data_IF_279490044939
#
_entry.id   IF_279490044939
#
_cell.length_a   1.000
_cell.length_b   1.000
_cell.length_c   1.000
_cell.angle_alpha   90.00
_cell.angle_beta   90.00
_cell.angle_gamma   90.00
#
_symmetry.space_group_name_H-M   'P 1'
#
loop_
_entity.id
_entity.type
_entity.pdbx_description
1 polymer ?
#
# COMPACT_ATOMS: atom_id res chain seq x y z
N UNK A 1 2.16 -12.11 -8.47
CA UNK A 1 0.70 -11.55 -7.00
C UNK A 1 -0.22 -11.99 -7.24
N UNK A 2 -1.09 -12.08 -6.29
CA UNK A 2 -2.82 -12.67 -7.02
C UNK A 2 -3.39 -11.29 -6.80
N UNK A 3 -3.96 -11.40 -8.36
CA UNK A 3 -4.82 -10.53 -8.72
C UNK A 3 -5.74 -9.86 -7.64
N UNK A 4 -6.44 -10.88 -6.53
CA UNK A 4 -7.24 -10.79 -5.77
C UNK A 4 -6.76 -9.64 -4.60
N UNK A 5 -5.22 -9.50 -4.18
CA UNK A 5 -4.86 -9.64 -3.33
C UNK A 5 -3.32 -8.46 -3.41
N UNK A 6 -3.15 -7.57 -4.48
CA UNK A 6 -2.17 -7.00 -4.77
C UNK A 6 -0.70 -6.77 -4.33
N UNK A 7 -0.69 -6.81 -2.65
CA UNK A 7 -0.31 -6.35 -1.57
C UNK A 7 -0.60 -7.34 -0.64
N UNK A 8 0.73 -8.39 -0.23
CA UNK A 8 0.75 -8.73 0.78
C UNK A 8 1.96 -8.50 1.91
N UNK A 9 1.68 -8.52 3.21
CA UNK A 9 2.80 -8.12 4.18
C UNK A 9 2.99 -8.94 5.19
N UNK A 10 3.89 -8.70 6.14
CA UNK A 10 4.38 -10.38 6.79
C UNK A 10 3.87 -9.24 8.31
N UNK A 11 3.34 -9.19 9.07
CA UNK A 11 2.73 -8.19 10.67
C UNK A 11 4.27 -8.94 11.20
N UNK A 12 4.35 -7.53 12.40
CA UNK A 12 5.40 -8.28 13.38
C UNK A 12 5.15 -9.50 14.22
N UNK A 13 4.36 -10.02 14.27
CA UNK A 13 4.49 -11.03 15.11
C UNK A 13 4.93 -11.99 13.64
N UNK A 14 4.84 -12.27 12.83
CA UNK A 14 5.24 -13.51 11.72
C UNK A 14 3.59 -13.68 11.09
N UNK A 15 2.52 -13.69 11.16
CA UNK A 15 1.71 -13.79 10.69
C UNK A 15 1.57 -12.57 9.37
N UNK A 16 1.26 -13.65 8.24
CA UNK A 16 0.60 -13.10 6.74
C UNK A 16 -0.37 -12.46 6.90
N UNK A 17 -0.91 -11.18 5.90
CA UNK A 17 -1.58 -10.71 5.89
C UNK A 17 -2.04 -9.94 4.57
N UNK A 18 -3.05 -9.85 4.18
CA UNK A 18 -3.04 -9.51 2.56
C UNK A 18 -3.65 -7.44 2.51
N UNK A 19 -3.22 -7.14 2.03
CA UNK A 19 -3.93 -5.58 1.49
C UNK A 19 -5.27 -5.84 0.79
N UNK A 20 -6.02 -4.56 1.04
CA UNK A 20 -7.00 -4.54 0.62
C UNK A 20 -7.04 -4.18 -1.14
N UNK A 21 -7.60 -4.89 -2.29
CA UNK A 21 -7.73 -4.87 -3.32
C UNK A 21 -7.91 -3.39 -4.12
N UNK A 22 -9.22 -2.75 -3.78
CA UNK A 22 -9.93 -1.87 -4.24
C UNK A 22 -9.02 -0.35 -4.55
N UNK A 23 -9.64 0.20 -5.15
CA UNK A 23 -8.59 1.61 -5.40
C UNK A 23 -6.84 1.11 -5.61
N UNK A 24 -6.50 0.05 -6.09
CA UNK A 24 -5.23 0.06 -7.15
C UNK A 24 -5.34 0.22 -8.45
N UNK A 25 -4.56 0.96 -9.51
CA UNK A 25 -4.76 0.56 -10.35
C UNK A 25 -3.22 0.11 -11.13
N UNK A 26 -3.44 -1.16 -11.62
CA UNK A 26 -1.77 -2.14 -11.97
C UNK A 26 -1.17 -0.62 -13.58
N UNK A 27 0.02 -1.07 -13.22
CA UNK A 27 0.81 -1.58 -12.77
C UNK A 27 1.10 -1.35 -10.95
N UNK A 28 1.79 -1.65 -10.48
CA UNK A 28 2.09 -1.70 -9.12
C UNK A 28 3.69 -1.83 -9.11
N UNK A 29 4.40 -0.62 -8.71
CA UNK A 29 5.85 -0.26 -9.31
C UNK A 29 6.57 -0.07 -8.16
N UNK A 30 6.54 0.06 -7.02
CA UNK A 30 6.95 0.17 -5.69
C UNK A 30 6.31 -0.34 -4.65
N UNK A 31 6.25 -1.32 -3.62
CA UNK A 31 6.14 -0.97 -2.08
C UNK A 31 7.64 -0.01 -0.86
N UNK A 32 6.78 0.70 -0.23
CA UNK A 32 7.36 0.69 1.06
C UNK A 32 6.57 0.80 2.35
N UNK A 33 7.39 0.23 3.54
CA UNK A 33 6.57 0.41 4.71
C UNK A 33 7.18 0.30 6.03
N UNK A 34 6.93 0.70 7.28
CA UNK A 34 7.53 0.56 8.18
C UNK A 34 6.18 0.42 9.42
N UNK A 35 6.15 0.34 10.73
CA UNK A 35 5.85 0.09 11.43
C UNK A 35 4.56 0.76 11.85
N UNK A 36 4.55 1.81 11.58
CA UNK A 36 3.43 2.60 11.33
C UNK A 36 2.60 3.11 9.97
N UNK A 37 3.32 2.75 8.88
CA UNK A 37 2.61 3.15 7.53
C UNK A 37 2.90 2.10 6.10
N UNK A 38 1.60 1.70 5.16
CA UNK A 38 2.31 1.07 4.04
C UNK A 38 1.98 2.29 3.13
N UNK A 39 2.65 2.12 2.59
CA UNK A 39 2.79 3.17 0.97
C UNK A 39 2.89 2.08 -0.38
N UNK A 40 2.33 2.10 -1.34
CA UNK A 40 2.23 1.84 -2.69
C UNK A 40 2.39 2.72 -3.65
N UNK A 41 3.02 2.31 -4.92
CA UNK A 41 2.96 3.34 -6.16
C UNK A 41 2.44 2.41 -7.16
N UNK A 42 1.60 2.80 -7.09
CA UNK A 42 0.82 2.67 -8.68
C UNK A 42 0.83 2.83 -9.88
N UNK A 43 0.08 2.96 -11.13
CA UNK A 43 0.15 3.54 -12.34
C UNK A 43 0.20 5.12 -12.24
N UNK A 44 -0.85 5.83 -11.31
CA UNK A 44 -1.70 7.11 -10.65
C UNK A 44 -0.50 7.70 -10.15
N UNK A 45 0.40 7.16 -9.13
CA UNK A 45 1.33 7.92 -7.84
C UNK A 45 1.09 7.05 -6.77
N UNK A 46 1.09 7.68 -6.00
CA UNK A 46 1.28 7.07 -4.42
C UNK A 46 0.70 7.12 -3.50
N UNK A 47 -0.31 5.70 -2.89
CA UNK A 47 -1.06 5.81 -2.60
C UNK A 47 -0.77 4.97 -0.44
N UNK A 48 -1.42 5.41 0.70
CA UNK A 48 -1.24 5.15 1.64
C UNK A 48 -2.32 4.27 2.12
N UNK A 49 -1.41 2.95 2.81
CA UNK A 49 -2.82 1.98 3.94
C UNK A 49 -3.58 2.99 5.13
N UNK A 50 -4.69 3.25 4.89
CA UNK A 50 -5.50 4.11 5.75
C UNK A 50 -6.41 2.58 6.90
N UNK A 51 -6.37 3.12 7.89
CA UNK A 51 -7.20 2.20 8.40
C UNK A 51 -7.12 1.58 9.60
N UNK A 52 -7.45 2.09 10.98
CA UNK A 52 -6.93 2.12 12.38
C UNK A 52 -7.44 0.57 13.12
N UNK A 53 -8.01 -0.52 12.71
CA UNK A 53 -8.41 -1.70 13.47
C UNK A 53 -8.89 -2.29 12.27
N UNK A 54 -8.82 -3.69 11.91
CA UNK A 54 -9.18 -5.19 11.09
C UNK A 54 -9.08 -4.65 9.67
N UNK A 55 -8.70 -5.82 9.07
CA UNK A 55 -8.98 -5.83 7.34
C UNK A 55 -9.62 -5.17 6.87
N UNK A 56 -11.20 -5.33 7.39
CA UNK A 56 -12.57 -4.68 6.82
C UNK A 56 -12.61 -3.47 6.97
N UNK A 57 -11.80 -2.71 7.38
CA UNK A 57 -11.47 -0.98 7.69
C UNK A 57 -10.62 -0.09 6.45
N UNK A 58 -9.31 -1.28 6.51
CA UNK A 58 -8.69 -1.12 5.64
C UNK A 58 -8.68 -0.17 4.09
N UNK A 59 -8.16 0.78 3.73
CA UNK A 59 -8.58 1.41 2.60
C UNK A 59 -7.05 1.87 2.08
N UNK A 60 -6.70 2.08 0.24
CA UNK A 60 -6.12 3.25 -0.16
C UNK A 60 -6.46 4.28 -0.43
N UNK A 61 -5.48 5.24 0.20
CA UNK A 61 -5.83 6.54 -0.10
C UNK A 61 -5.06 7.18 -0.59
N UNK A 62 -5.10 8.01 -1.44
CA UNK A 62 -4.28 8.58 -2.44
C UNK A 62 -3.43 9.97 -1.59
N UNK A 63 -2.36 9.62 -1.99
CA UNK A 63 -0.98 11.15 -1.20
C UNK A 63 -1.07 12.14 -2.11
N UNK A 64 -1.65 12.90 -1.87
CA UNK A 64 -1.74 14.01 -2.60
C UNK A 64 -0.85 15.03 -3.01
N UNK A 65 0.29 15.13 -2.42
CA UNK A 65 1.87 15.83 -3.48
C UNK A 65 2.34 14.87 -4.14
N UNK A 66 2.20 13.41 -4.23
CA UNK A 66 2.41 11.89 -4.94
C UNK A 66 2.30 11.56 -5.98
N UNK A 67 0.55 12.33 -6.75
CA UNK A 67 -0.04 11.74 -7.13
C UNK A 67 0.55 12.18 -8.53
N UNK A 68 1.32 11.36 -8.83
CA UNK A 68 2.41 12.23 -10.43
C UNK A 68 2.61 10.50 -10.86
N UNK A 69 2.80 10.00 -12.11
CA UNK A 69 3.18 8.62 -12.24
C UNK A 69 4.82 8.50 -12.49
N UNK A 70 5.13 7.40 -11.80
CA UNK A 70 6.39 7.42 -11.84
C UNK A 70 7.42 7.81 -10.69
N UNK A 71 6.20 8.07 -9.54
CA UNK A 71 6.86 8.69 -7.81
C UNK A 71 7.02 7.25 -7.44
N UNK A 72 8.28 7.38 -6.55
CA UNK A 72 8.56 6.15 -6.03
C UNK A 72 8.16 6.14 -4.51
N UNK A 73 7.74 5.74 -3.39
CA UNK A 73 8.00 6.38 -2.00
C UNK A 73 9.03 5.62 -1.53
N UNK A 74 9.43 6.67 -0.57
CA UNK A 74 10.90 6.40 0.42
C UNK A 74 10.36 6.54 1.43
N UNK A 75 10.90 5.98 2.51
CA UNK A 75 10.59 5.81 3.80
C UNK A 75 12.38 6.44 4.47
N UNK A 76 12.06 7.48 5.78
CA UNK A 76 13.21 7.68 6.57
C UNK A 76 13.61 6.34 7.07
N UNK A 77 14.71 5.86 7.47
CA UNK A 77 15.60 5.15 8.35
C UNK A 77 15.69 5.35 10.12
#
# INVERSE_FOLDING_TARGET
TDPAHPVSYVNLDGVNSDGPSNNLLPPMSAVAANPSAVYVADARGVLQLSGTNGENSQTWSEVRPFMAPGTVPVLPG
#
